data_IF_474863534353
#
_entry.id   IF_474863534353
#
_cell.length_a   1.000
_cell.length_b   1.000
_cell.length_c   1.000
_cell.angle_alpha   90.00
_cell.angle_beta   90.00
_cell.angle_gamma   90.00
#
_symmetry.space_group_name_H-M   'P 1'
#
loop_
_entity.id
_entity.type
_entity.pdbx_description
1 polymer ?
#
# COMPACT_ATOMS: atom_id res chain seq x y z
N UNK A 1 4.55 -27.63 21.52
CA UNK A 1 5.35 -27.21 20.31
C UNK A 1 4.38 -26.10 19.34
N UNK A 2 6.06 -25.02 19.29
CA UNK A 2 5.79 -23.94 19.01
C UNK A 2 5.53 -24.74 16.95
N UNK A 3 4.55 -23.76 16.91
CA UNK A 3 3.93 -24.61 15.17
C UNK A 3 4.59 -23.07 14.62
N UNK A 4 5.77 -23.45 13.70
CA UNK A 4 5.59 -22.35 12.71
C UNK A 4 4.64 -22.06 11.48
N UNK A 5 4.81 -20.93 11.61
CA UNK A 5 4.09 -20.55 10.49
C UNK A 5 4.14 -19.54 9.05
N UNK A 6 3.94 -20.57 7.89
CA UNK A 6 4.35 -20.44 6.63
C UNK A 6 3.26 -19.54 6.02
N UNK A 7 3.66 -18.27 4.89
CA UNK A 7 2.70 -17.50 4.59
C UNK A 7 3.03 -18.67 2.65
N UNK A 8 2.18 -18.46 1.97
CA UNK A 8 2.41 -19.00 0.57
C UNK A 8 1.93 -17.86 -0.39
N UNK A 9 2.71 -17.47 -1.68
CA UNK A 9 2.26 -16.86 -2.10
C UNK A 9 2.88 -17.05 -3.50
N UNK A 10 2.39 -16.38 -4.75
CA UNK A 10 3.40 -16.44 -6.08
C UNK A 10 3.01 -15.61 -7.51
N UNK A 11 3.14 -15.98 -8.25
CA UNK A 11 2.39 -15.45 -9.90
C UNK A 11 1.40 -16.45 -9.57
N UNK A 12 0.62 -15.96 -11.03
CA UNK A 12 -0.67 -16.97 -11.50
C UNK A 12 -0.22 -18.16 -12.27
N UNK A 13 0.99 -17.97 -12.58
CA UNK A 13 1.53 -19.65 -13.19
C UNK A 13 1.78 -20.86 -12.35
N UNK A 14 1.97 -20.15 -10.87
CA UNK A 14 1.49 -21.25 -9.62
C UNK A 14 1.09 -21.19 -8.82
N UNK A 15 -0.39 -20.68 -9.23
CA UNK A 15 -1.46 -20.70 -8.28
C UNK A 15 -2.09 -22.63 -7.71
N UNK A 16 -2.03 -23.07 -8.89
CA UNK A 16 -2.44 -24.23 -9.00
C UNK A 16 -1.47 -25.12 -7.62
N UNK A 17 -0.21 -25.30 -8.15
CA UNK A 17 0.84 -25.43 -6.51
C UNK A 17 1.15 -25.02 -5.72
N UNK A 18 0.64 -23.93 -5.33
CA UNK A 18 0.43 -23.50 -4.37
C UNK A 18 -0.47 -23.52 -3.46
N UNK A 19 -1.53 -23.87 -3.68
CA UNK A 19 -2.78 -24.69 -3.37
C UNK A 19 -2.85 -26.23 -2.83
N UNK A 20 -1.91 -26.75 -3.97
CA UNK A 20 -1.18 -28.36 -3.57
C UNK A 20 -0.54 -28.56 -2.88
N UNK A 21 0.15 -27.64 -2.13
CA UNK A 21 1.03 -27.59 -1.76
C UNK A 21 0.56 -27.65 -0.35
N UNK A 22 -0.19 -26.39 0.40
CA UNK A 22 -0.81 -26.48 1.27
C UNK A 22 -1.08 -27.64 2.14
N UNK A 23 -2.07 -28.66 1.62
CA UNK A 23 -2.21 -29.76 2.54
C UNK A 23 -1.21 -30.77 2.81
N UNK A 24 0.17 -30.69 1.63
CA UNK A 24 1.32 -31.23 1.94
C UNK A 24 2.03 -30.35 3.23
N UNK A 25 2.23 -29.12 3.19
CA UNK A 25 2.59 -28.92 4.33
C UNK A 25 2.37 -29.05 5.60
N UNK A 26 0.76 -28.78 5.59
CA UNK A 26 0.02 -29.13 6.95
C UNK A 26 0.39 -30.45 7.38
N UNK A 27 0.32 -31.38 6.16
CA UNK A 27 0.73 -32.58 7.53
C UNK A 27 1.81 -32.98 8.04
N UNK A 28 3.02 -32.41 7.42
CA UNK A 28 4.14 -31.84 8.39
C UNK A 28 4.06 -31.12 9.36
N UNK A 29 2.71 -30.78 9.95
CA UNK A 29 2.57 -29.94 10.95
C UNK A 29 2.40 -28.61 11.23
N UNK A 30 3.06 -27.89 9.71
CA UNK A 30 2.77 -26.12 9.86
C UNK A 30 2.01 -25.69 9.83
N UNK A 31 1.60 -24.53 10.05
CA UNK A 31 0.32 -23.57 9.77
C UNK A 31 0.49 -23.07 8.50
N UNK A 32 0.08 -23.15 7.54
CA UNK A 32 -0.24 -22.40 6.08
C UNK A 32 -0.78 -21.74 5.96
N UNK A 33 -0.97 -20.25 5.93
CA UNK A 33 -1.80 -19.07 5.31
C UNK A 33 -1.21 -18.74 3.79
N UNK A 34 -2.66 -18.96 3.25
CA UNK A 34 -2.69 -18.34 1.75
C UNK A 34 -3.86 -16.99 1.73
N UNK A 35 -3.22 -15.95 1.76
CA UNK A 35 -3.75 -14.47 1.25
C UNK A 35 -4.36 -14.50 -0.05
N UNK A 36 -5.92 -14.15 -0.41
CA UNK A 36 -6.02 -13.11 -1.16
C UNK A 36 -6.13 -11.87 -1.39
N UNK A 37 -6.10 -11.11 -2.57
CA UNK A 37 -6.45 -9.75 -2.49
C UNK A 37 -7.20 -9.60 -3.90
N UNK A 38 -8.32 -9.63 -3.77
CA UNK A 38 -9.80 -9.66 -4.63
C UNK A 38 -9.48 -8.64 -5.74
N UNK A 39 -9.48 -8.93 -7.18
CA UNK A 39 -10.10 -9.85 -7.99
C UNK A 39 -9.00 -11.49 -8.11
N UNK A 40 -7.67 -10.79 -7.50
CA UNK A 40 -6.73 -12.02 -7.94
C UNK A 40 -7.19 -13.53 -6.60
N UNK A 41 -6.41 -14.48 -8.04
CA UNK A 41 -6.41 -15.84 -6.75
C UNK A 41 -5.81 -15.76 -5.99
N UNK A 42 -6.00 -17.10 -4.81
CA UNK A 42 -5.38 -16.80 -3.53
C UNK A 42 -4.11 -17.62 -3.60
N UNK A 43 -3.11 -16.72 -3.15
CA UNK A 43 -2.06 -16.26 -3.14
C UNK A 43 -1.31 -15.99 -4.26
N UNK A 44 -1.82 -15.50 -5.13
CA UNK A 44 -1.26 -14.79 -5.97
C UNK A 44 -1.22 -13.35 -6.06
N UNK A 45 0.07 -12.75 -6.36
CA UNK A 45 0.66 -11.36 -5.65
C UNK A 45 1.06 -10.45 -7.29
N UNK A 46 0.19 -9.74 -7.52
CA UNK A 46 1.06 -8.55 -8.62
C UNK A 46 2.21 -7.49 -8.14
N UNK A 47 2.88 -7.14 -9.14
CA UNK A 47 3.91 -6.13 -8.69
C UNK A 47 3.17 -4.84 -8.56
N UNK A 48 1.95 -4.37 -8.78
CA UNK A 48 1.07 -3.20 -8.47
C UNK A 48 0.35 -3.61 -6.93
N UNK A 49 0.37 -5.16 -6.66
CA UNK A 49 -0.99 -5.37 -5.91
C UNK A 49 -0.82 -6.63 -4.47
N UNK A 50 0.00 -6.25 -3.86
CA UNK A 50 0.17 -7.66 -3.07
C UNK A 50 -0.32 -7.30 -1.65
N UNK A 51 -1.23 -8.60 -0.88
CA UNK A 51 -1.86 -9.08 0.65
C UNK A 51 -0.84 -8.32 1.31
N UNK A 52 -1.75 -7.71 2.53
CA UNK A 52 -1.11 -7.55 3.59
C UNK A 52 -1.28 -8.14 4.94
N UNK A 53 -0.28 -8.82 5.70
CA UNK A 53 -0.76 -10.11 6.59
C UNK A 53 -0.79 -9.16 7.79
N UNK A 54 -1.77 -9.18 8.37
CA UNK A 54 -2.29 -9.13 9.86
C UNK A 54 -1.28 -9.62 11.21
N UNK A 55 -1.16 -8.89 11.98
CA UNK A 55 -0.21 -9.86 12.99
C UNK A 55 -1.56 -10.46 13.88
N UNK A 56 -2.76 -9.90 13.55
CA UNK A 56 -3.83 -10.43 14.73
C UNK A 56 -4.14 -12.63 13.86
N UNK A 57 -3.72 -12.14 12.43
CA UNK A 57 -3.97 -13.59 11.52
C UNK A 57 -2.68 -14.92 11.79
N UNK A 58 -1.83 -14.28 13.37
CA UNK A 58 -0.79 -15.29 13.25
C UNK A 58 -1.01 -16.29 14.97
N UNK A 59 -0.96 -17.32 14.41
CA UNK A 59 -0.67 -18.39 15.80
C UNK A 59 0.27 -18.01 16.28
N UNK A 60 0.94 -17.17 16.92
CA UNK A 60 2.12 -16.94 17.70
C UNK A 60 3.22 -15.63 17.58
N UNK A 61 4.46 -15.68 17.54
CA UNK A 61 5.09 -14.46 17.02
C UNK A 61 5.24 -14.00 15.55
N UNK A 62 5.48 -12.95 15.43
CA UNK A 62 5.53 -12.80 13.77
C UNK A 62 6.77 -13.22 13.38
N UNK A 63 8.01 -13.28 14.62
CA UNK A 63 9.31 -13.77 14.19
C UNK A 63 9.20 -15.67 13.55
N UNK A 64 7.85 -16.03 13.92
CA UNK A 64 7.77 -17.35 14.11
C UNK A 64 7.20 -17.60 12.30
N UNK A 65 6.93 -16.48 11.85
CA UNK A 65 6.35 -16.47 10.19
C UNK A 65 7.43 -15.94 9.38
N UNK A 66 7.38 -16.54 8.31
CA UNK A 66 8.04 -17.01 6.65
C UNK A 66 7.50 -17.17 6.10
N UNK A 67 7.41 -15.93 4.68
CA UNK A 67 6.95 -15.90 3.48
C UNK A 67 7.53 -16.88 2.53
N UNK A 68 7.31 -17.93 1.90
CA UNK A 68 7.70 -18.49 0.96
C UNK A 68 6.77 -18.68 -0.52
N UNK A 69 7.78 -17.75 -1.05
CA UNK A 69 7.18 -17.06 -2.78
C UNK A 69 7.32 -17.98 -3.49
N UNK A 70 6.46 -18.11 -4.33
CA UNK A 70 7.11 -19.28 -5.45
C UNK A 70 6.99 -18.47 -6.87
N UNK A 71 8.06 -18.45 -7.34
CA UNK A 71 8.63 -17.47 -8.26
C UNK A 71 10.11 -17.68 -9.10
N UNK A 72 10.41 -17.52 -10.57
CA UNK A 72 11.43 -17.50 -10.89
C UNK A 72 12.17 -16.03 -11.36
N UNK A 73 11.27 -14.99 -10.48
CA UNK A 73 11.67 -14.05 -10.26
C UNK A 73 11.34 -13.32 -9.28
N UNK A 74 11.89 -11.84 -9.03
CA UNK A 74 12.01 -11.03 -7.72
C UNK A 74 11.16 -9.73 -7.57
N UNK A 75 10.47 -9.31 -8.75
CA UNK A 75 9.67 -8.16 -9.06
C UNK A 75 8.57 -8.14 -7.88
N UNK A 76 7.71 -8.95 -7.93
CA UNK A 76 6.15 -9.44 -7.21
C UNK A 76 6.59 -9.81 -5.90
N UNK A 77 7.51 -10.70 -6.00
CA UNK A 77 8.68 -10.96 -4.37
C UNK A 77 8.38 -9.54 -3.82
N UNK A 78 8.95 -7.99 -4.09
CA UNK A 78 9.53 -6.98 -3.98
C UNK A 78 8.03 -6.36 -3.44
N UNK A 79 7.31 -6.12 -4.50
CA UNK A 79 5.49 -5.96 -4.03
C UNK A 79 5.29 -6.69 -2.84
N UNK A 80 5.30 -7.75 -2.28
CA UNK A 80 4.99 -8.49 -1.23
C UNK A 80 5.75 -7.74 0.44
N UNK A 81 7.29 -8.10 -0.27
CA UNK A 81 8.12 -7.62 1.22
C UNK A 81 7.63 -5.85 1.38
N UNK A 82 7.56 -5.30 0.12
CA UNK A 82 7.30 -3.94 0.50
C UNK A 82 5.92 -3.71 1.40
N UNK A 83 5.09 -4.16 1.42
CA UNK A 83 3.61 -4.37 2.11
C UNK A 83 3.61 -5.32 3.21
N UNK A 84 4.67 -6.26 3.59
CA UNK A 84 5.21 -6.91 4.71
C UNK A 84 6.78 -6.99 5.36
N UNK A 85 7.44 -5.92 5.97
CA UNK A 85 8.39 -5.33 5.54
C UNK A 85 9.33 -6.34 7.13
N UNK A 86 8.12 -6.87 8.20
CA UNK A 86 8.66 -7.57 8.97
C UNK A 86 8.53 -8.88 8.98
N UNK A 87 8.36 -9.63 7.71
CA UNK A 87 7.80 -11.07 7.47
C UNK A 87 9.65 -11.32 6.86
N UNK A 88 10.40 -12.29 7.34
CA UNK A 88 11.66 -13.18 6.50
C UNK A 88 10.86 -13.84 5.27
N UNK A 89 11.44 -13.69 4.17
CA UNK A 89 10.52 -13.65 2.94
C UNK A 89 12.13 -15.03 2.13
N UNK A 90 11.35 -16.20 1.40
CA UNK A 90 12.14 -16.81 1.23
C UNK A 90 11.46 -16.78 -0.62
N UNK A 91 12.33 -16.94 -1.55
CA UNK A 91 12.11 -17.14 -2.79
C UNK A 91 12.24 -18.72 -3.33
N UNK A 92 11.30 -19.19 -3.94
CA UNK A 92 11.13 -20.66 -4.40
C UNK A 92 11.04 -20.73 -5.84
N UNK A 93 12.01 -21.41 -6.30
CA UNK A 93 12.29 -20.90 -7.80
C UNK A 93 11.74 -22.85 -8.36
N UNK A 94 10.71 -22.73 -9.24
CA UNK A 94 10.54 -23.98 -9.66
C UNK A 94 11.36 -24.64 -10.69
N UNK A 95 11.95 -23.43 -11.48
CA UNK A 95 12.70 -24.23 -12.69
C UNK A 95 14.18 -25.00 -12.07
N UNK A 96 14.92 -23.80 -11.07
CA UNK A 96 15.74 -24.18 -10.08
C UNK A 96 16.17 -25.20 -9.02
N UNK A 97 14.65 -25.79 -8.57
CA UNK A 97 14.53 -26.42 -7.60
C UNK A 97 14.91 -25.89 -6.25
N UNK A 98 15.24 -24.74 -6.49
CA UNK A 98 16.02 -23.96 -5.27
C UNK A 98 15.10 -22.86 -4.27
N UNK A 99 15.35 -22.72 -2.99
CA UNK A 99 15.00 -21.70 -2.02
C UNK A 99 15.95 -20.69 -1.95
N UNK A 100 15.62 -19.40 -2.40
CA UNK A 100 16.69 -18.46 -1.74
C UNK A 100 16.06 -17.57 -0.41
N UNK A 101 16.85 -17.18 -0.01
CA UNK A 101 16.53 -16.09 0.98
C UNK A 101 16.65 -14.90 0.50
N UNK A 102 15.39 -13.57 0.57
CA UNK A 102 15.55 -12.41 -0.10
C UNK A 102 15.30 -11.81 1.00
N UNK A 103 16.17 -10.36 0.45
CA UNK A 103 16.34 -8.75 1.50
C UNK A 103 15.62 -8.15 0.45
N UNK A 104 14.87 -7.19 1.32
CA UNK A 104 14.73 -5.61 0.71
C UNK A 104 14.87 -4.53 1.35
N UNK A 105 15.61 -3.73 0.15
CA UNK A 105 16.50 -2.57 1.06
C UNK A 105 15.04 -1.13 1.39
N UNK A 106 14.20 -1.55 2.32
CA UNK A 106 13.13 -0.68 2.74
C UNK A 106 13.67 0.99 2.46
N UNK A 107 14.84 1.03 3.29
CA UNK A 107 15.33 2.84 3.38
C UNK A 107 16.42 3.02 2.66
N UNK A 108 16.80 2.12 1.45
CA UNK A 108 17.24 2.95 0.28
C UNK A 108 16.19 3.04 -1.13
N UNK A 109 15.07 2.38 -0.91
CA UNK A 109 13.97 2.51 -1.72
C UNK A 109 13.30 4.10 -1.01
N UNK A 110 12.98 4.08 0.30
CA UNK A 110 12.35 5.43 1.02
C UNK A 110 13.49 6.65 0.65
N UNK A 111 14.34 6.25 0.92
CA UNK A 111 15.38 7.86 0.38
C UNK A 111 15.52 8.28 -0.86
N UNK A 112 15.47 6.77 -2.17
CA UNK A 112 15.71 7.30 -3.08
C UNK A 112 14.18 8.03 -3.62
N UNK A 113 13.01 7.43 -3.07
CA UNK A 113 11.89 7.94 -3.47
C UNK A 113 11.77 9.29 -3.34
N UNK A 114 11.88 9.81 -1.92
CA UNK A 114 11.91 11.15 -0.84
C UNK A 114 12.36 12.00 -1.85
N UNK A 115 13.92 12.28 -2.41
CA UNK A 115 14.57 12.79 -3.39
C UNK A 115 13.61 13.53 -4.51
N UNK A 116 12.95 12.85 -5.98
CA UNK A 116 12.22 13.34 -6.15
C UNK A 116 10.66 13.99 -5.78
N UNK A 117 10.15 13.85 -4.87
CA UNK A 117 8.95 14.48 -3.92
C UNK A 117 9.78 15.83 -3.84
N UNK A 118 10.34 15.83 -2.92
CA UNK A 118 11.48 17.15 -2.83
C UNK A 118 11.55 18.10 -3.84
N UNK A 119 12.08 17.27 -5.01
CA UNK A 119 12.81 18.21 -6.13
C UNK A 119 11.26 18.84 -6.88
N UNK A 120 9.93 17.76 -6.40
CA UNK A 120 9.10 18.09 -7.22
C UNK A 120 8.29 19.21 -6.78
N UNK A 121 8.18 19.68 -5.38
CA UNK A 121 7.81 20.42 -4.42
C UNK A 121 8.14 21.72 -4.88
N UNK A 122 9.16 22.07 -5.66
CA UNK A 122 9.74 23.16 -6.17
C UNK A 122 9.08 23.59 -7.94
N UNK A 123 8.23 22.42 -8.32
CA UNK A 123 7.98 22.89 -9.74
C UNK A 123 6.55 23.89 -9.87
N UNK A 124 6.77 24.26 -10.87
CA UNK A 124 5.55 25.51 -10.99
C UNK A 124 4.96 24.63 -12.30
N UNK A 125 4.95 23.51 -12.93
CA UNK A 125 4.63 22.85 -14.10
C UNK A 125 4.54 21.61 -13.84
N UNK A 126 3.42 20.65 -13.90
CA UNK A 126 3.40 19.48 -13.71
C UNK A 126 2.58 18.79 -15.40
N UNK A 127 3.14 17.42 -15.16
CA UNK A 127 2.71 16.38 -16.30
C UNK A 127 1.90 15.57 -15.43
N UNK A 128 0.78 14.82 -15.82
CA UNK A 128 -0.03 14.09 -15.54
C UNK A 128 0.10 12.84 -16.05
N UNK A 129 0.43 11.78 -16.22
CA UNK A 129 0.08 10.73 -16.98
C UNK A 129 -0.88 9.69 -16.68
N UNK A 130 -1.66 9.27 -17.30
CA UNK A 130 -3.00 8.99 -16.66
C UNK A 130 -3.55 7.80 -17.61
N UNK A 131 -3.20 6.45 -17.47
CA UNK A 131 -4.08 5.15 -17.89
C UNK A 131 -4.42 4.76 -18.38
N UNK A 132 -4.71 4.34 -19.91
CA UNK A 132 -6.43 3.93 -20.48
C UNK A 132 -6.40 2.36 -20.07
N UNK A 133 -5.74 1.85 -19.57
CA UNK A 133 -6.20 0.40 -19.18
C UNK A 133 -6.31 -0.12 -17.77
N UNK A 134 -7.82 -0.71 -17.90
CA UNK A 134 -8.07 -0.81 -16.54
C UNK A 134 -7.90 -0.47 -15.43
N UNK A 135 -7.28 -0.68 -14.40
CA UNK A 135 -7.73 0.01 -13.02
C UNK A 135 -6.49 1.34 -12.77
N UNK A 136 -6.01 1.00 -13.79
CA UNK A 136 -4.66 2.00 -13.94
C UNK A 136 -5.13 3.44 -14.15
N UNK A 137 -6.20 3.37 -15.02
CA UNK A 137 -7.04 4.44 -15.67
C UNK A 137 -7.84 5.32 -14.58
N UNK A 138 -7.95 5.13 -13.04
CA UNK A 138 -8.30 5.83 -12.17
C UNK A 138 -9.04 7.47 -12.41
N UNK A 139 -10.32 7.64 -12.92
CA UNK A 139 -10.81 8.98 -13.13
C UNK A 139 -10.75 9.37 -11.86
N UNK A 140 -11.13 9.64 -10.89
CA UNK A 140 -11.11 9.98 -9.62
C UNK A 140 -9.80 10.59 -9.17
N UNK A 141 -8.84 9.63 -9.17
CA UNK A 141 -7.56 10.09 -8.83
C UNK A 141 -7.16 10.79 -9.71
N UNK A 142 -7.39 11.39 -11.15
CA UNK A 142 -6.88 12.55 -11.97
C UNK A 142 -7.90 13.76 -11.24
N UNK A 143 -9.23 13.38 -11.25
CA UNK A 143 -9.93 14.61 -10.90
C UNK A 143 -9.73 15.06 -9.52
N UNK A 144 -8.62 14.39 -8.21
CA UNK A 144 -8.54 15.05 -7.36
C UNK A 144 -7.27 15.77 -7.53
N UNK A 145 -6.64 15.10 -8.29
CA UNK A 145 -5.08 15.83 -8.38
C UNK A 145 -5.19 16.84 -9.13
N UNK A 146 -5.94 17.15 -10.56
CA UNK A 146 -6.54 18.20 -10.87
C UNK A 146 -7.18 19.63 -10.21
N UNK A 147 -8.50 19.13 -9.30
CA UNK A 147 -8.70 20.25 -8.69
C UNK A 147 -7.71 20.72 -7.68
N UNK A 148 -6.58 20.11 -7.30
CA UNK A 148 -5.67 20.43 -6.65
C UNK A 148 -4.66 21.17 -7.14
N UNK A 149 -3.76 20.96 -8.06
CA UNK A 149 -3.61 21.74 -9.34
C UNK A 149 -4.21 23.23 -9.94
N UNK A 150 -5.46 23.03 -9.93
CA UNK A 150 -6.23 24.45 -10.16
C UNK A 150 -6.11 25.27 -9.04
N UNK A 151 -6.18 24.72 -7.67
CA UNK A 151 -6.56 25.51 -6.55
C UNK A 151 -4.66 26.13 -6.17
N UNK A 152 -4.31 25.22 -6.43
CA UNK A 152 -2.54 26.06 -6.36
C UNK A 152 -1.88 26.90 -7.67
N UNK A 153 -2.73 26.91 -8.56
CA UNK A 153 -2.83 27.75 -9.99
C UNK A 153 -1.65 26.97 -10.83
N UNK A 154 -0.89 26.09 -10.85
CA UNK A 154 0.36 24.83 -11.39
C UNK A 154 -0.51 24.72 -12.38
N UNK A 155 0.48 24.86 -13.62
CA UNK A 155 0.31 24.43 -15.18
C UNK A 155 0.35 22.78 -15.21
N UNK A 156 -0.50 21.98 -15.75
CA UNK A 156 -0.13 20.93 -15.88
C UNK A 156 -0.89 20.35 -17.41
N UNK A 157 -0.41 19.21 -17.97
CA UNK A 157 -0.45 18.58 -18.72
C UNK A 157 -0.78 17.24 -19.10
N UNK A 158 -1.80 16.70 -19.42
CA UNK A 158 -2.37 15.21 -19.11
C UNK A 158 -1.69 14.41 -20.36
N UNK A 159 -1.23 13.00 -20.34
CA UNK A 159 -0.57 11.97 -20.92
C UNK A 159 -0.69 10.96 -20.75
N UNK A 160 -0.53 9.70 -21.58
CA UNK A 160 -0.98 8.60 -21.79
C UNK A 160 0.52 7.74 -21.12
N UNK A 161 0.51 6.57 -19.86
CA UNK A 161 1.61 6.21 -19.26
C UNK A 161 1.93 5.07 -20.01
N UNK A 162 3.32 4.66 -20.16
CA UNK A 162 3.59 3.22 -19.35
C UNK A 162 4.83 3.35 -18.62
N UNK A 163 4.93 3.81 -17.69
CA UNK A 163 6.35 4.37 -17.27
C UNK A 163 6.91 5.30 -15.64
N UNK A 164 6.07 5.54 -15.17
CA UNK A 164 6.19 5.80 -13.64
C UNK A 164 7.10 5.19 -12.70
N UNK A 165 7.02 3.98 -12.66
CA UNK A 165 7.83 3.03 -11.45
C UNK A 165 9.23 2.55 -12.06
N UNK A 166 8.78 1.65 -13.51
CA UNK A 166 10.22 0.70 -13.56
C UNK A 166 11.23 1.64 -14.35
N UNK A 167 10.78 3.14 -15.13
CA UNK A 167 11.81 3.89 -15.20
C UNK A 167 11.87 5.41 -14.81
N UNK A 168 11.61 5.15 -13.81
CA UNK A 168 12.01 6.64 -12.87
C UNK A 168 12.79 7.46 -13.15
N UNK A 169 13.92 6.68 -13.28
CA UNK A 169 15.37 7.28 -13.55
C UNK A 169 16.13 7.67 -15.04
N UNK A 170 15.04 6.66 -16.04
CA UNK A 170 15.40 7.39 -17.36
C UNK A 170 14.55 8.41 -17.61
N UNK A 171 14.03 9.53 -16.75
CA UNK A 171 13.54 10.47 -16.77
C UNK A 171 14.59 11.69 -16.35
N UNK A 172 14.91 13.03 -16.83
CA UNK A 172 15.44 13.53 -16.67
C UNK A 172 14.49 14.74 -15.28
N UNK A 173 13.09 14.86 -15.61
CA UNK A 173 12.51 15.27 -15.16
C UNK A 173 11.79 14.23 -13.71
N UNK A 174 11.52 14.65 -12.80
CA UNK A 174 10.85 13.36 -11.61
C UNK A 174 9.66 12.99 -12.04
N UNK A 175 9.77 11.61 -11.49
CA UNK A 175 8.30 11.35 -12.05
C UNK A 175 8.02 10.28 -10.91
N UNK A 176 6.21 10.92 -10.41
CA UNK A 176 5.97 10.89 -9.01
C UNK A 176 5.01 9.49 -9.87
N UNK A 177 4.66 8.90 -9.02
CA UNK A 177 3.13 8.31 -8.03
C UNK A 177 2.27 9.10 -7.92
N UNK A 178 0.78 8.79 -7.92
CA UNK A 178 -0.23 9.45 -7.86
C UNK A 178 -0.27 9.95 -6.02
N UNK A 179 0.24 8.74 -5.06
CA UNK A 179 0.31 9.22 -3.88
C UNK A 179 1.43 10.22 -3.70
N UNK A 180 2.41 10.60 -4.01
CA UNK A 180 4.00 11.13 -3.92
C UNK A 180 3.36 12.39 -4.67
N UNK A 181 2.74 12.80 -5.55
CA UNK A 181 2.26 13.74 -6.49
C UNK A 181 1.31 14.57 -5.02
N UNK A 182 0.35 13.63 -4.64
CA UNK A 182 -0.16 14.65 -3.14
C UNK A 182 0.51 15.23 -2.17
N UNK A 183 1.42 14.58 -2.09
CA UNK A 183 2.72 15.04 -1.10
C UNK A 183 3.30 16.10 -1.61
N UNK A 184 3.51 16.20 -2.73
CA UNK A 184 4.26 17.05 -3.54
C UNK A 184 3.37 17.99 -3.65
N UNK A 185 2.39 18.20 -3.95
CA UNK A 185 1.49 19.05 -4.21
C UNK A 185 0.40 19.75 -3.31
N UNK A 186 0.29 19.31 -2.25
CA UNK A 186 -0.62 19.15 -1.26
C UNK A 186 0.17 19.92 0.05
N UNK A 187 1.45 19.76 0.20
CA UNK A 187 2.10 19.87 1.46
C UNK A 187 1.74 19.03 2.57
N UNK A 188 1.28 17.97 2.03
CA UNK A 188 0.96 16.96 3.07
C UNK A 188 2.15 16.28 3.70
N UNK A 189 2.61 16.27 5.06
CA UNK A 189 3.46 15.40 5.36
C UNK A 189 3.91 14.17 5.11
N UNK A 190 5.04 14.18 4.61
CA UNK A 190 6.10 13.04 3.95
C UNK A 190 5.55 11.86 4.74
N UNK A 191 5.64 10.67 4.17
CA UNK A 191 6.03 9.31 5.21
C UNK A 191 7.38 9.34 6.01
N UNK A 192 8.05 10.38 6.01
CA UNK A 192 9.55 10.24 6.78
C UNK A 192 9.16 11.42 7.53
N UNK A 193 8.04 12.38 8.13
CA UNK A 193 7.77 13.41 8.69
C UNK A 193 7.48 12.95 10.50
N UNK A 194 7.10 11.92 10.58
CA UNK A 194 6.60 10.97 11.77
C UNK A 194 7.13 10.88 12.84
N UNK A 195 8.90 11.12 12.53
CA UNK A 195 9.24 10.91 13.98
C UNK A 195 9.72 11.89 14.70
N UNK A 196 8.92 12.84 14.82
CA UNK A 196 8.88 14.01 16.07
C UNK A 196 7.13 14.87 16.61
N UNK A 197 5.76 13.88 15.85
CA UNK A 197 4.68 14.96 16.46
C UNK A 197 4.09 13.75 17.73
N UNK A 198 4.21 12.83 18.33
CA UNK A 198 3.82 11.91 18.88
C UNK A 198 4.50 12.21 20.23
N UNK A 199 5.67 13.20 20.46
CA UNK A 199 5.87 13.59 21.75
C UNK A 199 5.09 15.39 21.89
N UNK A 200 4.66 15.94 21.33
CA UNK A 200 4.31 17.45 21.47
C UNK A 200 2.61 17.60 21.60
N UNK A 201 1.82 16.33 22.12
CA UNK A 201 0.54 16.57 22.27
C UNK A 201 -0.31 15.54 23.43
N UNK A 202 0.78 15.34 24.73
CA UNK A 202 -0.01 14.80 25.72
C UNK A 202 0.72 15.64 27.00
N UNK A 203 0.86 17.19 26.73
CA UNK A 203 0.99 18.23 27.69
C UNK A 203 -0.26 18.80 27.84
N UNK A 204 -0.63 18.41 29.48
CA UNK A 204 -1.85 18.75 29.99
C UNK A 204 -1.70 20.34 30.17
N UNK A 205 -3.14 20.77 29.78
CA UNK A 205 -3.86 22.35 30.10
C UNK A 205 -2.90 22.93 31.34
N UNK A 206 -1.75 23.34 31.87
CA UNK A 206 -1.12 23.62 32.94
C UNK A 206 -1.84 25.48 33.00
N UNK A 207 -2.82 25.98 33.99
CA UNK A 207 -2.84 27.01 34.37
C UNK A 207 -4.00 27.79 34.29
N UNK A 208 -5.19 27.96 34.13
CA UNK A 208 -6.35 28.60 34.51
C UNK A 208 -7.29 27.99 35.60
N UNK A 209 -7.19 28.59 36.85
CA UNK A 209 -7.77 27.39 37.95
C UNK A 209 -9.26 27.33 38.26
N UNK A 210 -9.83 26.52 38.58
CA UNK A 210 -10.76 26.52 39.16
C UNK A 210 -11.31 25.40 40.60
N UNK A 211 -11.00 26.71 41.71
CA UNK A 211 -11.87 26.79 42.91
C UNK A 211 -12.93 26.45 43.15
N UNK A 212 -13.26 25.55 44.18
CA UNK A 212 -14.18 25.59 45.07
C UNK A 212 -15.40 25.27 44.55
N UNK A 213 -15.84 24.04 45.16
CA UNK A 213 -17.63 23.76 45.35
C UNK A 213 -18.95 23.11 44.12
N UNK A 214 -19.19 21.72 44.70
CA UNK A 214 -20.26 21.41 44.29
C UNK A 214 -20.89 21.86 43.04
N UNK A 215 -21.22 20.91 42.07
CA UNK A 215 -22.25 21.40 40.76
C UNK A 215 -21.91 19.74 39.94
N UNK A 216 -22.37 19.06 40.05
CA UNK A 216 -22.97 17.80 39.17
C UNK A 216 -23.31 18.26 37.70
N UNK A 217 -22.71 18.38 37.23
CA UNK A 217 -22.99 18.31 35.78
C UNK A 217 -22.64 16.76 34.86
N UNK A 218 -23.46 16.21 34.88
CA UNK A 218 -24.16 15.27 34.50
C UNK A 218 -24.81 15.57 32.89
N UNK A 219 -24.30 14.37 31.74
CA UNK A 219 -24.97 14.87 30.41
C UNK A 219 -24.30 15.24 29.23
N UNK A 220 -23.79 13.95 28.43
CA UNK A 220 -23.90 13.78 27.65
C UNK A 220 -24.22 12.46 26.53
N UNK A 221 -25.48 12.36 26.81
CA UNK A 221 -25.77 10.66 26.43
C UNK A 221 -25.25 10.29 24.63
N UNK A 222 -25.40 8.80 24.49
CA UNK A 222 -25.04 8.10 23.48
C UNK A 222 -26.41 8.79 22.70
N UNK A 223 -26.09 9.33 21.03
CA UNK A 223 -27.02 9.38 20.01
C UNK A 223 -26.18 9.05 19.29
N UNK A 224 -26.95 7.88 18.21
CA UNK A 224 -26.04 7.17 17.43
C UNK A 224 -25.74 8.20 16.28
N UNK A 225 -24.38 8.28 15.73
CA UNK A 225 -23.55 8.86 14.78
C UNK A 225 -23.58 7.58 13.37
N UNK A 226 -24.51 8.01 12.18
CA UNK A 226 -24.39 7.99 11.04
C UNK A 226 -22.61 7.25 10.78
N UNK A 227 -22.68 5.88 10.45
CA UNK A 227 -21.35 5.97 9.29
C UNK A 227 -21.23 7.32 8.48
N UNK A 228 -20.15 8.67 8.96
CA UNK A 228 -19.60 8.64 7.90
C UNK A 228 -17.89 8.05 7.84
N UNK A 229 -18.03 7.67 6.53
CA UNK A 229 -16.72 6.88 6.10
C UNK A 229 -15.93 8.16 5.70
N UNK A 230 -15.61 9.08 6.61
CA UNK A 230 -14.65 9.83 6.56
C UNK A 230 -13.08 9.36 5.99
N UNK A 231 -12.16 9.40 4.85
CA UNK A 231 -11.14 9.55 4.57
C UNK A 231 -10.04 9.99 6.08
N UNK A 232 -9.93 9.16 7.04
CA UNK A 232 -9.20 9.76 8.52
C UNK A 232 -8.37 8.46 9.01
N UNK A 233 -8.12 7.63 8.23
CA UNK A 233 -7.04 6.23 8.84
C UNK A 233 -5.71 6.92 8.62
N UNK A 234 -5.09 6.95 9.58
CA UNK A 234 -3.81 7.32 10.22
C UNK A 234 -2.87 6.18 8.59
N UNK A 235 -2.49 7.12 7.88
CA UNK A 235 -1.26 6.32 6.49
C UNK A 235 0.23 6.28 7.72
N UNK A 236 0.30 5.89 8.70
CA UNK A 236 1.41 6.20 9.65
C UNK A 236 2.39 4.73 8.91
N UNK A 237 3.68 4.78 8.49
CA UNK A 237 5.06 4.36 8.84
C UNK A 237 4.96 3.02 7.22
N UNK A 238 3.85 2.94 6.72
CA UNK A 238 3.94 2.28 5.38
C UNK A 238 3.61 3.07 4.21
N UNK A 239 4.41 2.47 3.05
CA UNK A 239 4.31 2.75 1.59
C UNK A 239 3.00 2.31 1.07
N UNK A 240 2.25 3.21 0.54
CA UNK A 240 0.84 3.04 0.37
C UNK A 240 1.06 2.37 -1.36
N UNK A 241 1.09 0.97 -1.61
CA UNK A 241 1.60 0.52 -2.99
C UNK A 241 0.52 -0.07 -3.59
N UNK A 242 -1.02 0.14 -3.10
CA UNK A 242 -2.08 -0.44 -3.67
C UNK A 242 -3.15 1.17 -3.79
N UNK A 243 -2.54 2.77 -3.32
CA UNK A 243 -3.12 3.43 -3.27
C UNK A 243 -4.40 3.78 -4.32
N UNK A 244 -3.56 3.54 -6.01
CA UNK A 244 -4.63 3.57 -6.76
C UNK A 244 -5.83 2.65 -6.94
N UNK A 245 -5.83 1.49 -6.25
CA UNK A 245 -6.81 -0.22 -6.74
C UNK A 245 -7.82 0.49 -5.70
N UNK A 246 -7.60 1.69 -4.76
CA UNK A 246 -9.00 1.88 -3.71
C UNK A 246 -9.73 2.63 -4.39
N UNK A 247 -9.85 3.35 -5.60
CA UNK A 247 -11.28 4.15 -5.84
C UNK A 247 -11.28 3.50 -7.39
N UNK A 248 -10.26 2.30 -8.11
CA UNK A 248 -9.93 2.51 -9.47
C UNK A 248 -11.28 2.39 -10.31
N UNK A 249 -12.20 2.30 -10.04
CA UNK A 249 -13.33 1.93 -10.70
C UNK A 249 -13.51 0.57 -10.77
N UNK A 250 -14.31 -0.02 -11.94
CA UNK A 250 -14.75 -1.31 -12.34
C UNK A 250 -14.11 -1.54 -13.49
N UNK A 251 -12.90 -2.89 -13.15
CA UNK A 251 -11.78 -3.37 -14.30
C UNK A 251 -12.42 -3.18 -16.04
N UNK A 252 -11.74 -1.98 -17.01
CA UNK A 252 -11.99 -1.77 -18.43
C UNK A 252 -10.98 -2.06 -19.06
N UNK A 253 -11.68 -3.21 -20.01
CA UNK A 253 -10.49 -3.50 -21.26
C UNK A 253 -10.77 -2.72 -22.08
N UNK A 254 -10.32 -2.25 -23.46
CA UNK A 254 -10.23 -1.80 -24.35
C UNK A 254 -10.65 -2.70 -25.45
N UNK A 255 -11.10 -4.02 -25.37
CA UNK A 255 -11.16 -5.54 -26.12
C UNK A 255 -12.92 -5.57 -24.90
N UNK A 256 -13.31 -5.29 -23.97
CA UNK A 256 -14.22 -5.32 -23.01
C UNK A 256 -16.00 -4.62 -23.49
N UNK A 257 -16.11 -5.03 -24.55
CA UNK A 257 -17.72 -4.37 -24.88
C UNK A 257 -18.26 -4.81 -23.76
N UNK A 258 -18.65 -3.60 -22.85
CA UNK A 258 -20.08 -3.92 -22.02
C UNK A 258 -21.21 -3.75 -22.78
N UNK A 259 -22.20 -4.98 -22.74
CA UNK A 259 -23.61 -4.84 -22.89
C UNK A 259 -24.23 -3.86 -21.74
N UNK A 260 -24.46 -2.87 -22.38
CA UNK A 260 -25.29 -2.12 -21.36
C UNK A 260 -26.55 -2.77 -20.98
N UNK A 261 -26.71 -3.20 -19.94
CA UNK A 261 -27.99 -3.68 -19.28
C UNK A 261 -29.15 -2.34 -18.98
N UNK A 262 -30.02 -2.06 -19.96
CA UNK A 262 -31.09 -1.50 -20.09
C UNK A 262 -31.87 -1.60 -18.23
#
# INVERSE_FOLDING_TARGET
MIKKSIVLAGTIQFASAIREAKPELEKLGLSVLIRQSKPLSAGEVLGCTAPRIPSKSVIGSFNDMVVVFVADGRFHLEAFMMANPEISAFRYDPYLGKLFLEEYDHQGMKETRKRPIERAREAKSWGIVLGTLGRQGNPRNLDRLEKKMREKHFSYTIACPRLSIDWGEAFEKPLLTPFEAEIAVVDLPGWWEKDKSVVANSGCCNGLGCGHSNGLCSGCGNEAGKDVKGVGDSFAGDYPMDYYAQDGGEWNSSYLKKATRQ
#
